data_IF_481587745643
#
_entry.id   IF_481587745643
#
_cell.length_a   1.000
_cell.length_b   1.000
_cell.length_c   1.000
_cell.angle_alpha   90.00
_cell.angle_beta   90.00
_cell.angle_gamma   90.00
#
_symmetry.space_group_name_H-M   'P 1'
#
loop_
_entity.id
_entity.type
_entity.pdbx_description
1 polymer ?
#
# COMPACT_ATOMS: atom_id res chain seq x y z
N UNK A 1 -31.51 4.90 -31.18
CA UNK A 1 -30.28 4.22 -30.11
C UNK A 1 -30.58 4.36 -29.10
N UNK A 2 -30.61 3.62 -28.30
CA UNK A 2 -31.30 3.37 -26.51
C UNK A 2 -29.79 3.82 -25.45
N UNK A 3 -30.14 5.33 -25.02
CA UNK A 3 -29.08 5.95 -24.20
C UNK A 3 -28.89 5.01 -22.94
N UNK A 4 -28.10 4.53 -22.69
CA UNK A 4 -27.43 4.06 -21.15
C UNK A 4 -27.28 4.40 -20.10
N UNK A 5 -28.07 4.42 -19.19
CA UNK A 5 -28.04 4.50 -17.65
C UNK A 5 -27.51 4.69 -16.50
N UNK A 6 -26.81 5.01 -15.83
CA UNK A 6 -26.26 4.24 -14.28
C UNK A 6 -27.61 3.45 -13.35
N UNK A 7 -28.63 4.49 -13.57
CA UNK A 7 -29.80 3.77 -13.19
C UNK A 7 -30.87 2.71 -13.83
N UNK A 8 -31.16 2.22 -12.96
CA UNK A 8 -32.14 0.82 -13.70
C UNK A 8 -33.62 1.38 -14.73
N UNK A 9 -33.24 2.09 -15.22
CA UNK A 9 -33.93 2.92 -16.32
C UNK A 9 -33.75 2.62 -17.76
N UNK A 10 -33.35 1.79 -18.37
CA UNK A 10 -32.45 0.83 -19.42
C UNK A 10 -33.41 0.32 -20.12
N UNK A 11 -34.30 -0.19 -19.79
CA UNK A 11 -35.23 -1.08 -19.96
C UNK A 11 -34.82 -2.99 -20.58
N UNK A 12 -34.76 -3.20 -21.64
CA UNK A 12 -34.59 -4.22 -21.86
C UNK A 12 -32.97 -4.82 -21.60
N UNK A 13 -31.89 -3.58 -21.98
CA UNK A 13 -30.52 -4.19 -21.87
C UNK A 13 -30.65 -4.40 -19.75
N UNK A 14 -31.51 -3.61 -19.16
CA UNK A 14 -31.13 -3.80 -17.36
C UNK A 14 -31.35 -5.02 -17.34
N UNK A 15 -32.69 -6.09 -18.08
CA UNK A 15 -33.42 -7.24 -18.09
C UNK A 15 -32.13 -8.31 -17.95
N UNK A 16 -31.51 -8.16 -19.95
CA UNK A 16 -30.16 -8.93 -20.52
C UNK A 16 -29.14 -8.82 -19.61
N UNK A 17 -28.71 -7.93 -18.47
CA UNK A 17 -28.03 -7.44 -18.07
C UNK A 17 -27.64 -8.23 -16.29
N UNK A 18 -29.23 -8.45 -16.01
CA UNK A 18 -29.66 -9.55 -14.55
C UNK A 18 -29.32 -10.99 -14.68
N UNK A 19 -30.08 -10.95 -16.15
CA UNK A 19 -30.18 -12.40 -16.82
C UNK A 19 -28.38 -13.06 -17.41
N UNK A 20 -27.49 -12.32 -17.65
CA UNK A 20 -26.33 -12.53 -17.70
C UNK A 20 -25.56 -12.63 -16.30
N UNK A 21 -25.80 -12.16 -15.39
CA UNK A 21 -25.19 -12.11 -14.00
C UNK A 21 -25.58 -13.51 -13.60
N UNK A 22 -27.63 -13.94 -13.26
CA UNK A 22 -27.94 -14.98 -13.60
C UNK A 22 -27.47 -16.47 -13.45
N UNK A 23 -26.69 -16.44 -15.19
CA UNK A 23 -26.72 -17.31 -15.64
C UNK A 23 -24.88 -17.90 -15.44
N UNK A 24 -24.43 -16.52 -14.49
CA UNK A 24 -22.80 -16.92 -14.06
C UNK A 24 -22.88 -17.04 -12.59
N UNK A 25 -22.62 -18.69 -11.91
CA UNK A 25 -22.36 -18.98 -10.67
C UNK A 25 -21.22 -18.23 -9.74
N UNK A 26 -21.34 -17.67 -8.37
CA UNK A 26 -19.95 -17.61 -7.68
C UNK A 26 -20.06 -16.00 -7.68
N UNK A 27 -21.01 -15.02 -8.51
CA UNK A 27 -21.21 -13.33 -8.06
C UNK A 27 -21.50 -13.39 -6.78
N UNK A 28 -20.92 -13.11 -5.62
CA UNK A 28 -21.00 -12.55 -4.90
C UNK A 28 -21.52 -10.95 -4.86
N UNK A 29 -20.78 -10.05 -5.58
CA UNK A 29 -21.41 -8.29 -5.27
C UNK A 29 -21.95 -8.46 -6.85
N UNK A 30 -23.39 -8.77 -6.94
CA UNK A 30 -23.61 -8.62 -8.34
C UNK A 30 -24.10 -6.86 -8.45
N UNK A 31 -24.29 -6.34 -7.46
CA UNK A 31 -24.49 -5.16 -7.93
C UNK A 31 -23.17 -4.29 -8.92
N UNK A 32 -22.01 -4.36 -8.07
CA UNK A 32 -20.91 -3.83 -8.66
C UNK A 32 -20.31 -4.72 -10.06
N UNK A 33 -20.91 -5.76 -10.40
CA UNK A 33 -20.52 -6.35 -11.43
C UNK A 33 -21.82 -5.79 -12.76
N UNK A 34 -22.81 -5.56 -12.44
CA UNK A 34 -23.89 -4.67 -12.86
C UNK A 34 -23.09 -3.63 -13.22
N UNK A 35 -22.76 -2.35 -12.33
CA UNK A 35 -22.16 -1.54 -12.85
C UNK A 35 -21.16 -1.51 -13.82
N UNK A 36 -20.30 -2.59 -13.46
CA UNK A 36 -19.00 -2.54 -14.81
C UNK A 36 -19.18 -3.11 -16.03
N UNK A 37 -20.05 -3.95 -16.06
CA UNK A 37 -20.98 -4.29 -18.00
C UNK A 37 -21.87 -2.97 -17.75
N UNK A 38 -22.45 -2.44 -17.28
CA UNK A 38 -22.98 -0.78 -17.60
C UNK A 38 -21.94 -0.16 -17.77
N UNK A 39 -21.24 -0.18 -17.60
CA UNK A 39 -19.75 1.33 -17.54
C UNK A 39 -18.70 0.75 -19.01
N UNK A 40 -18.99 -0.90 -19.50
CA UNK A 40 -18.26 -1.12 -20.13
C UNK A 40 -19.20 -1.16 -21.78
N UNK A 41 -20.73 -1.23 -21.55
CA UNK A 41 -21.45 -0.94 -22.29
C UNK A 41 -21.37 0.92 -23.10
N UNK A 42 -21.65 1.27 -21.83
CA UNK A 42 -21.57 2.97 -22.07
C UNK A 42 -20.14 3.97 -22.72
N UNK A 43 -19.22 2.81 -22.07
CA UNK A 43 -17.59 3.66 -22.61
C UNK A 43 -18.12 3.07 -24.35
N UNK A 44 -18.01 1.88 -24.58
CA UNK A 44 -18.52 1.44 -26.04
C UNK A 44 -19.31 2.79 -27.19
N UNK A 45 -20.44 3.18 -26.17
CA UNK A 45 -21.28 4.46 -26.94
C UNK A 45 -20.78 5.83 -27.02
N UNK A 46 -19.99 6.09 -26.12
CA UNK A 46 -19.61 7.23 -25.73
C UNK A 46 -18.05 7.45 -26.22
N UNK A 47 -17.15 6.58 -26.43
CA UNK A 47 -16.17 6.61 -27.32
C UNK A 47 -15.82 5.81 -28.34
N UNK A 48 -15.16 7.00 -29.47
CA UNK A 48 -15.01 5.87 -30.73
C UNK A 48 -13.69 5.72 -31.06
N UNK A 49 -12.40 6.06 -29.84
CA UNK A 49 -11.12 5.96 -30.05
C UNK A 49 -11.16 4.79 -29.37
N UNK A 50 -9.97 4.15 -30.43
CA UNK A 50 -9.72 2.76 -30.06
C UNK A 50 -8.35 2.53 -29.00
N UNK A 51 -7.34 3.66 -28.87
CA UNK A 51 -6.69 4.09 -27.86
C UNK A 51 -6.96 3.85 -26.62
N UNK A 52 -7.91 4.51 -26.13
CA UNK A 52 -8.94 4.77 -24.65
C UNK A 52 -9.46 3.47 -24.82
N UNK A 53 -9.85 3.06 -25.34
CA UNK A 53 -11.00 1.54 -25.28
C UNK A 53 -9.88 0.29 -24.78
N UNK A 54 -8.63 0.01 -25.65
CA UNK A 54 -7.92 -0.58 -24.91
C UNK A 54 -6.87 -0.16 -23.78
N UNK A 55 -6.61 0.56 -23.53
CA UNK A 55 -6.52 1.12 -22.15
C UNK A 55 -7.72 1.21 -21.02
N UNK A 56 -8.70 0.69 -21.00
CA UNK A 56 -9.77 0.82 -19.91
C UNK A 56 -9.76 -0.72 -20.19
N UNK A 57 -9.87 -1.47 -21.39
CA UNK A 57 -9.84 -2.62 -21.20
C UNK A 57 -8.64 -3.77 -20.65
N UNK A 58 -7.28 -2.95 -20.64
CA UNK A 58 -6.38 -3.67 -20.46
C UNK A 58 -6.19 -3.09 -18.88
N UNK A 59 -6.80 -2.07 -18.20
CA UNK A 59 -6.77 -2.02 -16.86
C UNK A 59 -7.58 -2.80 -16.27
N UNK A 60 -8.62 -2.79 -17.06
CA UNK A 60 -9.86 -4.49 -15.89
C UNK A 60 -9.25 -5.24 -15.64
N UNK A 61 -8.65 -5.80 -17.09
CA UNK A 61 -7.84 -7.07 -17.07
C UNK A 61 -6.66 -7.31 -15.97
N UNK A 62 -5.90 -6.31 -15.77
CA UNK A 62 -4.76 -6.14 -15.19
C UNK A 62 -5.24 -6.91 -13.43
N UNK A 63 -6.27 -5.05 -13.03
CA UNK A 63 -6.67 -4.92 -12.13
C UNK A 63 -7.24 -6.42 -11.54
N UNK A 64 -8.14 -6.74 -12.04
CA UNK A 64 -8.76 -8.16 -11.64
C UNK A 64 -8.02 -9.12 -11.65
N UNK A 65 -6.61 -9.07 -12.38
CA UNK A 65 -5.65 -10.35 -11.82
C UNK A 65 -5.27 -9.94 -11.02
N UNK A 66 -5.00 -9.08 -10.58
CA UNK A 66 -3.68 -8.31 -9.49
C UNK A 66 -4.73 -9.16 -8.22
N UNK A 67 -6.23 -8.53 -8.42
CA UNK A 67 -6.89 -9.26 -7.53
C UNK A 67 -7.10 -10.38 -7.03
N UNK A 68 -7.24 -11.19 -8.05
CA UNK A 68 -7.07 -12.96 -8.17
C UNK A 68 -5.69 -13.63 -7.58
N UNK A 69 -4.47 -12.67 -7.97
CA UNK A 69 -2.93 -13.30 -6.99
C UNK A 69 -2.94 -12.48 -5.60
N UNK A 70 -3.19 -11.50 -5.57
CA UNK A 70 -3.56 -11.15 -3.68
C UNK A 70 -4.60 -11.68 -3.13
N UNK A 71 -5.49 -11.81 -3.19
CA UNK A 71 -6.84 -12.03 -2.46
C UNK A 71 -6.89 -13.28 -1.80
N UNK A 72 -5.62 -14.36 -1.77
CA UNK A 72 -5.53 -15.88 -1.17
C UNK A 72 -4.83 -15.23 0.25
N UNK A 73 -3.82 -13.80 -0.22
CA UNK A 73 -2.98 -13.73 1.09
C UNK A 73 -3.08 -12.29 1.78
N UNK A 74 -4.69 -11.77 1.29
CA UNK A 74 -5.08 -10.71 2.79
C UNK A 74 -4.21 -10.44 4.00
N UNK A 75 -4.72 -11.70 4.67
CA UNK A 75 -4.62 -12.25 6.15
C UNK A 75 -2.79 -11.83 6.18
N UNK A 76 -1.94 -12.47 5.26
CA UNK A 76 -0.76 -12.07 5.49
C UNK A 76 0.36 -10.99 5.15
N UNK A 77 1.00 -9.84 5.88
CA UNK A 77 0.97 -8.75 5.66
C UNK A 77 2.25 -8.41 4.74
N UNK A 78 3.06 -7.83 3.89
CA UNK A 78 3.48 -7.61 2.79
C UNK A 78 4.42 -6.59 2.78
N UNK A 79 5.54 -6.48 2.91
CA UNK A 79 6.41 -5.71 2.62
C UNK A 79 6.67 -5.32 0.92
N UNK A 80 6.87 -4.25 0.46
CA UNK A 80 7.44 -3.76 -0.92
C UNK A 80 8.74 -3.45 -1.02
N UNK A 81 9.76 -4.15 -1.66
CA UNK A 81 11.00 -3.90 -1.86
C UNK A 81 11.62 -2.88 -3.11
N UNK A 82 11.87 -2.09 -3.12
CA UNK A 82 12.62 -1.07 -3.81
C UNK A 82 13.83 -1.19 -4.02
N UNK A 83 14.79 -0.79 -5.41
CA UNK A 83 16.12 -0.35 -5.36
C UNK A 83 16.71 -0.92 -6.62
N UNK A 84 18.14 -0.75 -6.62
CA UNK A 84 18.23 -0.54 -7.81
C UNK A 84 18.39 -1.82 -8.37
N UNK A 85 17.73 -1.69 -10.00
CA UNK A 85 17.95 -3.14 -10.85
C UNK A 85 19.46 -3.22 -11.04
N UNK A 86 20.39 -2.37 -11.03
CA UNK A 86 21.48 -2.43 -11.55
C UNK A 86 23.18 -3.07 -10.45
N UNK A 87 22.19 -3.00 -9.30
CA UNK A 87 23.29 -3.75 -8.07
C UNK A 87 24.26 -4.84 -8.28
N UNK A 88 25.36 -5.00 -8.35
CA UNK A 88 25.81 -6.33 -8.81
C UNK A 88 25.61 -7.25 -7.00
N UNK A 89 25.61 -9.04 -7.06
CA UNK A 89 25.48 -9.74 -6.27
C UNK A 89 27.13 -9.82 -5.21
N UNK A 90 27.75 -8.92 -5.35
CA UNK A 90 28.92 -8.68 -4.84
C UNK A 90 29.31 -7.66 -4.28
N UNK A 91 28.12 -6.67 -3.86
CA UNK A 91 27.71 -5.49 -3.50
C UNK A 91 27.37 -5.64 -2.06
N UNK A 92 27.88 -5.27 -1.08
CA UNK A 92 27.26 -5.79 0.62
C UNK A 92 26.03 -4.90 0.71
N UNK A 93 25.12 -4.19 0.01
CA UNK A 93 23.74 -3.72 -0.03
C UNK A 93 23.33 -4.79 -0.79
N UNK A 94 23.59 -5.72 -1.52
CA UNK A 94 23.02 -6.85 -2.17
C UNK A 94 22.65 -7.77 -1.23
N UNK A 95 24.00 -8.29 -0.18
CA UNK A 95 23.53 -9.27 0.68
C UNK A 95 22.68 -8.78 1.35
N UNK A 96 22.92 -7.28 1.95
CA UNK A 96 21.75 -6.88 2.83
C UNK A 96 20.17 -6.99 2.30
N UNK A 97 20.02 -6.58 0.93
CA UNK A 97 18.46 -6.55 0.69
C UNK A 97 18.17 -8.06 0.83
N UNK A 98 19.09 -9.39 0.65
CA UNK A 98 18.90 -10.69 0.63
C UNK A 98 18.91 -11.08 2.31
N UNK A 99 19.62 -10.22 3.20
CA UNK A 99 19.24 -10.87 4.30
C UNK A 99 17.90 -10.40 5.06
N UNK A 100 17.13 -8.87 4.10
CA UNK A 100 16.52 -8.42 4.68
C UNK A 100 14.98 -9.22 4.36
N UNK A 101 15.14 -9.47 2.76
CA UNK A 101 13.99 -10.44 2.12
C UNK A 101 13.99 -12.09 3.42
N UNK A 102 15.35 -12.22 3.60
CA UNK A 102 14.95 -13.96 4.52
C UNK A 102 14.54 -13.12 5.87
N UNK A 103 14.92 -12.20 6.59
CA UNK A 103 14.12 -12.37 8.11
C UNK A 103 12.75 -11.85 8.20
N UNK A 104 12.28 -11.22 6.94
CA UNK A 104 10.98 -10.47 6.48
C UNK A 104 10.16 -12.05 6.71
N UNK A 105 10.36 -12.83 5.79
CA UNK A 105 9.85 -14.26 6.19
C UNK A 105 9.79 -15.03 7.58
N UNK A 106 10.81 -14.99 8.37
CA UNK A 106 11.09 -15.29 9.24
C UNK A 106 10.51 -14.94 10.29
N UNK A 107 9.96 -13.75 10.48
CA UNK A 107 8.75 -12.94 10.87
C UNK A 107 7.19 -12.72 10.58
N UNK A 108 6.86 -13.61 9.80
CA UNK A 108 6.09 -13.85 8.78
C UNK A 108 5.28 -12.67 7.90
N UNK A 109 6.08 -12.13 7.39
CA UNK A 109 5.58 -11.78 6.18
C UNK A 109 5.84 -11.92 4.67
N UNK A 110 5.32 -11.35 3.74
CA UNK A 110 5.59 -11.88 2.62
C UNK A 110 6.18 -10.11 1.62
N UNK A 111 6.67 -10.71 0.46
CA UNK A 111 7.43 -9.80 -0.27
C UNK A 111 7.10 -9.05 -1.52
N UNK A 112 7.41 -7.74 -2.29
CA UNK A 112 6.63 -7.70 -3.06
C UNK A 112 7.77 -7.14 -4.22
N UNK A 113 8.10 -7.39 -4.77
CA UNK A 113 8.93 -6.63 -5.68
C UNK A 113 9.09 -6.07 -7.57
N UNK A 114 9.73 -5.33 -7.70
CA UNK A 114 9.31 -5.11 -9.53
C UNK A 114 9.91 -6.39 -10.26
N UNK A 115 10.53 -7.46 -9.64
CA UNK A 115 10.53 -8.63 -10.22
C UNK A 115 12.12 -8.70 -11.35
N UNK A 116 12.43 -7.61 -11.22
CA UNK A 116 14.19 -7.01 -11.93
C UNK A 116 15.19 -7.69 -10.98
N UNK A 117 16.09 -7.35 -11.85
CA UNK A 117 17.62 -8.20 -11.32
C UNK A 117 18.02 -7.07 -10.09
N UNK A 118 19.64 -6.95 -9.57
CA UNK A 118 19.95 -6.26 -8.12
C UNK A 118 19.18 -6.43 -6.91
N UNK A 119 18.95 -5.22 -6.19
CA UNK A 119 18.12 -5.17 -4.95
C UNK A 119 16.60 -6.18 -4.95
N UNK A 120 16.39 -5.82 -6.17
CA UNK A 120 14.67 -6.81 -6.11
C UNK A 120 15.34 -8.28 -6.23
N UNK A 121 16.12 -8.72 -6.67
CA UNK A 121 16.34 -9.75 -7.38
C UNK A 121 17.03 -10.81 -5.44
N UNK A 122 17.37 -9.87 -4.81
CA UNK A 122 18.66 -10.04 -3.63
C UNK A 122 17.29 -10.34 -2.75
N UNK A 123 16.43 -9.51 -2.81
CA UNK A 123 15.27 -9.45 -1.80
C UNK A 123 14.35 -11.17 -2.29
N UNK A 124 13.70 -11.18 -3.25
CA UNK A 124 13.22 -12.40 -3.55
C UNK A 124 13.94 -13.59 -2.99
N UNK A 125 15.48 -13.83 -3.26
CA UNK A 125 16.46 -14.79 -3.23
C UNK A 125 16.16 -15.16 -1.74
N UNK A 126 16.44 -13.75 -0.84
CA UNK A 126 15.87 -13.88 0.74
C UNK A 126 14.83 -14.70 1.03
N UNK A 127 13.77 -13.96 0.41
CA UNK A 127 12.52 -14.66 0.87
C UNK A 127 12.15 -15.64 0.44
N UNK A 128 12.75 -16.00 -0.73
CA UNK A 128 12.44 -17.56 -1.78
C UNK A 128 11.53 -17.35 -2.22
N UNK A 129 11.15 -18.20 -3.30
CA UNK A 129 9.87 -18.34 -4.33
C UNK A 129 8.35 -18.75 -3.40
N UNK A 130 8.38 -19.05 -2.36
CA UNK A 130 6.71 -19.38 -1.66
C UNK A 130 6.44 -17.67 -1.29
N UNK A 131 7.22 -17.09 -0.55
CA UNK A 131 7.02 -15.82 -0.05
C UNK A 131 7.43 -14.70 -0.83
N UNK A 132 7.57 -14.59 -1.78
CA UNK A 132 8.05 -13.68 -3.47
C UNK A 132 6.82 -13.12 -4.30
N UNK A 133 6.24 -12.12 -4.19
CA UNK A 133 5.53 -11.38 -5.62
C UNK A 133 6.06 -11.11 -6.45
N UNK A 134 6.35 -10.89 -7.67
CA UNK A 134 6.26 -10.01 -8.89
C UNK A 134 5.50 -9.38 -9.49
N UNK A 135 6.01 -7.87 -8.95
CA UNK A 135 5.15 -7.16 -10.23
C UNK A 135 5.70 -6.54 -11.28
N UNK A 136 5.95 -7.12 -12.78
CA UNK A 136 6.60 -7.14 -13.88
C UNK A 136 6.29 -5.62 -14.47
N UNK A 137 7.07 -5.03 -15.44
CA UNK A 137 6.46 -4.25 -16.19
C UNK A 137 6.91 -4.61 -17.59
N UNK A 138 6.49 -4.98 -18.66
CA UNK A 138 6.78 -4.59 -20.11
C UNK A 138 7.68 -3.50 -20.34
N UNK A 139 8.89 -3.64 -20.90
CA UNK A 139 9.51 -3.27 -21.55
C UNK A 139 9.83 -3.38 -23.03
N UNK A 140 10.22 -1.96 -23.56
CA UNK A 140 10.33 -2.19 -24.70
C UNK A 140 11.89 -3.21 -25.46
N UNK A 141 12.93 -3.19 -24.60
CA UNK A 141 14.02 -3.99 -24.05
C UNK A 141 13.30 -5.37 -23.12
N UNK A 142 14.20 -6.68 -23.37
CA UNK A 142 13.36 -7.74 -22.12
C UNK A 142 13.99 -7.39 -20.67
N UNK A 143 13.06 -6.99 -19.98
CA UNK A 143 13.04 -7.11 -18.35
C UNK A 143 12.43 -8.41 -18.40
N UNK A 144 13.47 -9.73 -18.87
CA UNK A 144 13.30 -10.59 -17.86
C UNK A 144 13.00 -10.88 -16.31
N UNK A 145 11.49 -11.62 -15.45
CA UNK A 145 11.73 -11.61 -13.99
C UNK A 145 13.34 -12.32 -13.48
N UNK A 146 14.07 -11.88 -12.58
CA UNK A 146 14.34 -12.47 -12.02
C UNK A 146 14.16 -14.25 -11.63
N UNK A 147 15.31 -14.85 -11.44
CA UNK A 147 15.13 -15.94 -11.56
C UNK A 147 14.15 -16.87 -10.32
N UNK A 148 14.22 -16.18 -9.72
CA UNK A 148 13.27 -16.53 -7.95
C UNK A 148 12.00 -16.61 -8.81
N UNK A 149 10.95 -15.62 -9.66
CA UNK A 149 9.88 -15.32 -9.71
C UNK A 149 9.56 -16.26 -11.43
N UNK A 150 10.55 -16.77 -12.38
CA UNK A 150 10.18 -17.39 -13.22
C UNK A 150 9.58 -18.58 -13.00
N UNK A 151 8.57 -18.80 -14.12
CA UNK A 151 7.22 -19.73 -13.53
C UNK A 151 6.21 -19.27 -12.84
N UNK A 152 6.63 -18.13 -11.15
CA UNK A 152 5.93 -18.32 -10.14
C UNK A 152 4.67 -17.50 -10.66
N UNK A 153 3.28 -18.41 -9.84
CA UNK A 153 1.94 -17.93 -10.39
C UNK A 153 1.28 -16.50 -9.43
N UNK A 154 2.68 -16.26 -8.71
CA UNK A 154 2.55 -14.62 -8.03
C UNK A 154 3.39 -13.71 -9.09
N UNK A 155 4.00 -14.14 -10.00
CA UNK A 155 4.20 -13.29 -10.75
C UNK A 155 3.14 -12.01 -11.88
N UNK A 156 3.16 -11.04 -11.65
CA UNK A 156 1.87 -10.35 -12.61
C UNK A 156 2.76 -9.29 -13.23
N UNK A 157 2.62 -9.85 -14.70
CA UNK A 157 3.39 -8.57 -15.46
C UNK A 157 2.36 -8.04 -16.35
N UNK A 158 2.74 -6.37 -16.14
CA UNK A 158 1.74 -5.22 -16.62
C UNK A 158 2.00 -4.42 -17.54
N UNK A 159 1.53 -4.14 -18.22
CA UNK A 159 1.42 -3.40 -19.67
C UNK A 159 1.86 -1.84 -19.05
N UNK A 160 0.55 -1.22 -18.12
CA UNK A 160 0.76 0.21 -17.70
C UNK A 160 1.40 -0.01 -16.16
N UNK A 161 2.59 1.16 -16.44
CA UNK A 161 2.87 1.92 -15.30
C UNK A 161 1.76 1.88 -13.36
N UNK A 162 0.59 2.76 -14.10
CA UNK A 162 0.05 3.16 -13.15
C UNK A 162 -0.95 1.98 -12.63
N UNK A 163 -1.03 0.87 -13.68
CA UNK A 163 -1.66 -0.40 -12.54
C UNK A 163 -0.80 -0.97 -11.68
N UNK A 164 0.84 -1.38 -11.99
CA UNK A 164 1.41 -1.77 -11.80
C UNK A 164 2.20 -0.98 -10.34
N UNK A 165 2.12 0.38 -10.00
CA UNK A 165 1.88 1.08 -8.96
C UNK A 165 0.94 0.80 -7.73
N UNK A 166 -0.24 1.04 -8.51
CA UNK A 166 -1.66 0.90 -7.42
C UNK A 166 -0.77 -0.45 -6.84
N UNK A 167 -0.98 -1.84 -7.43
CA UNK A 167 -0.05 -3.02 -6.72
C UNK A 167 0.47 -2.96 -5.94
N UNK A 168 1.67 -2.16 -6.20
CA UNK A 168 3.00 -2.13 -4.84
C UNK A 168 1.94 -1.38 -3.59
N UNK A 169 1.61 -0.17 -3.91
CA UNK A 169 0.71 0.13 -2.41
C UNK A 169 -0.29 -0.14 -1.87
N UNK A 170 -1.34 -0.97 -2.83
CA UNK A 170 -2.23 -1.41 -1.92
C UNK A 170 -2.16 -2.59 -1.50
N UNK A 171 -1.59 -3.34 -1.70
CA UNK A 171 -1.13 -4.52 -1.22
C UNK A 171 -0.09 -4.69 -0.42
N UNK A 172 0.69 -3.28 -0.11
CA UNK A 172 1.87 -3.21 1.24
C UNK A 172 1.60 -2.75 2.31
N UNK A 173 2.27 -3.37 3.35
CA UNK A 173 1.83 -3.14 4.94
C UNK A 173 3.26 -2.47 5.43
N UNK A 174 4.49 -2.47 4.56
CA UNK A 174 5.35 -1.76 4.74
C UNK A 174 5.87 -1.50 3.40
N UNK A 175 7.32 -0.41 3.25
CA UNK A 175 7.77 0.17 2.41
C UNK A 175 9.37 -0.01 2.63
N UNK A 176 10.48 -0.83 1.60
CA UNK A 176 12.22 -0.72 1.80
C UNK A 176 12.18 -0.16 0.77
N UNK A 177 12.85 0.99 1.12
CA UNK A 177 13.79 1.55 -0.31
C UNK A 177 15.15 1.38 0.26
N UNK A 178 15.81 0.70 -0.76
CA UNK A 178 16.97 0.78 -1.00
C UNK A 178 18.24 1.66 -1.97
N UNK A 179 18.97 2.02 -2.18
CA UNK A 179 19.70 2.89 -2.93
C UNK A 179 19.36 2.64 -4.54
N UNK A 180 19.20 3.27 -4.94
CA UNK A 180 17.88 3.27 -6.22
C UNK A 180 18.38 4.36 -7.31
N UNK A 181 18.02 4.31 -8.78
CA UNK A 181 17.77 5.05 -9.61
C UNK A 181 16.45 6.04 -9.82
N UNK A 182 15.79 6.09 -10.86
CA UNK A 182 14.64 6.95 -11.01
C UNK A 182 13.48 6.15 -10.43
N UNK A 183 13.18 4.72 -11.08
CA UNK A 183 12.41 3.84 -10.45
C UNK A 183 12.48 4.15 -9.11
N UNK A 184 13.00 4.25 -8.44
CA UNK A 184 12.81 3.63 -7.02
C UNK A 184 12.78 5.24 -5.91
N UNK A 185 13.31 6.22 -7.00
CA UNK A 185 12.91 7.77 -6.40
C UNK A 185 11.53 7.81 -6.80
N UNK A 186 10.76 7.61 -8.32
CA UNK A 186 9.77 7.84 -7.93
C UNK A 186 8.58 6.82 -7.00
N UNK A 187 8.54 5.54 -6.93
CA UNK A 187 8.45 4.86 -5.99
C UNK A 187 8.27 5.54 -4.60
N UNK A 188 9.50 5.87 -4.03
CA UNK A 188 9.46 6.54 -3.05
C UNK A 188 8.82 8.07 -2.97
N UNK A 189 8.81 8.74 -3.90
CA UNK A 189 8.11 10.38 -4.02
C UNK A 189 6.31 9.82 -4.12
N UNK A 190 6.13 9.37 -5.18
CA UNK A 190 4.34 8.65 -5.09
C UNK A 190 3.95 8.46 -3.88
N UNK A 191 4.96 7.50 -2.75
CA UNK A 191 4.55 6.86 -1.35
C UNK A 191 4.25 7.82 -0.75
N UNK A 192 5.21 9.22 -0.31
CA UNK A 192 5.48 10.09 0.38
C UNK A 192 3.79 10.98 0.03
N UNK A 193 4.37 11.20 -1.34
CA UNK A 193 3.01 11.91 -1.56
C UNK A 193 1.74 11.44 -1.06
N UNK A 194 1.21 10.27 -1.63
CA UNK A 194 -0.23 9.31 -1.04
C UNK A 194 -0.20 9.53 0.38
N UNK A 195 1.10 9.21 1.65
CA UNK A 195 1.15 9.81 2.62
C UNK A 195 1.01 10.51 3.48
N UNK A 196 1.28 11.60 2.79
CA UNK A 196 1.34 13.22 3.03
C UNK A 196 -0.11 14.01 3.05
N UNK A 197 -0.54 13.19 2.02
CA UNK A 197 -2.20 13.75 1.48
C UNK A 197 -3.23 12.84 2.03
N UNK A 198 -2.74 11.88 3.05
CA UNK A 198 -3.80 10.94 3.29
C UNK A 198 -4.84 9.79 2.71
N UNK A 199 -4.10 9.72 1.17
CA UNK A 199 -4.52 9.13 0.03
C UNK A 199 -4.21 7.24 0.32
N UNK A 200 -3.29 7.28 1.33
CA UNK A 200 -2.50 5.70 1.64
C UNK A 200 -2.97 6.12 3.39
N UNK A 201 -3.07 4.80 3.73
CA UNK A 201 -3.07 4.57 4.99
C UNK A 201 -1.60 4.50 5.44
N UNK A 202 -1.33 4.60 7.23
CA UNK A 202 -0.08 4.90 7.34
C UNK A 202 0.43 3.78 7.15
N UNK A 203 2.04 3.66 6.75
CA UNK A 203 2.99 2.27 6.95
C UNK A 203 4.39 2.66 7.37
N UNK A 204 4.85 1.65 7.35
CA UNK A 204 6.47 2.09 7.54
C UNK A 204 6.85 2.50 6.46
N UNK A 205 8.07 3.74 6.35
CA UNK A 205 8.62 3.94 5.13
C UNK A 205 9.68 3.90 5.61
N UNK A 206 10.71 2.78 5.02
CA UNK A 206 12.35 2.47 5.92
C UNK A 206 13.04 3.10 4.30
N UNK A 207 13.93 3.76 4.62
CA UNK A 207 14.91 4.30 3.75
C UNK A 207 16.00 3.03 4.37
N UNK A 208 16.51 2.27 3.68
CA UNK A 208 17.81 1.31 4.05
C UNK A 208 18.70 1.30 3.44
N UNK A 209 19.91 1.73 4.15
CA UNK A 209 21.56 2.16 3.47
C UNK A 209 22.32 1.07 4.47
N UNK A 210 23.50 0.61 3.48
CA UNK A 210 24.76 0.33 4.64
C UNK A 210 25.18 0.90 5.54
N UNK A 211 25.33 0.60 7.02
CA UNK A 211 26.54 1.30 7.41
C UNK A 211 27.43 1.99 6.88
N UNK A 212 27.53 3.51 7.24
CA UNK A 212 28.53 4.43 6.79
C UNK A 212 28.05 5.03 5.54
N UNK A 213 26.96 4.48 4.64
CA UNK A 213 25.97 5.18 3.77
C UNK A 213 25.76 6.62 3.79
N UNK A 214 26.06 7.51 2.45
CA UNK A 214 25.49 8.21 2.33
C UNK A 214 24.42 8.75 1.53
N UNK A 215 23.54 8.20 0.93
CA UNK A 215 22.97 8.18 -0.40
C UNK A 215 21.75 8.75 0.04
N UNK A 216 21.03 8.03 1.11
CA UNK A 216 19.89 8.66 1.61
C UNK A 216 19.84 9.89 2.58
N UNK A 217 21.24 9.88 3.27
CA UNK A 217 21.50 11.08 3.76
C UNK A 217 21.24 11.99 3.23
N UNK A 218 22.36 12.02 1.84
CA UNK A 218 22.38 13.29 0.74
C UNK A 218 20.79 13.73 -0.02
N UNK A 219 20.26 12.36 0.19
CA UNK A 219 18.53 13.07 -0.47
C UNK A 219 17.85 13.84 0.73
N UNK A 220 18.20 13.14 2.02
CA UNK A 220 17.43 13.79 3.27
C UNK A 220 17.85 15.36 2.85
N UNK A 221 19.13 15.52 2.76
CA UNK A 221 19.34 16.85 3.33
C UNK A 221 19.30 17.54 2.32
N UNK A 222 19.26 17.15 0.54
CA UNK A 222 18.78 17.54 -0.45
C UNK A 222 17.49 18.31 -0.43
N UNK A 223 16.32 17.25 0.09
CA UNK A 223 14.80 17.55 0.84
C UNK A 223 14.96 18.59 1.61
N UNK A 224 15.57 18.95 2.81
CA UNK A 224 15.45 20.04 3.66
C UNK A 224 16.18 21.17 3.15
N UNK A 225 17.19 21.10 2.26
CA UNK A 225 17.78 22.56 1.54
C UNK A 225 16.92 23.13 0.12
N UNK A 226 16.59 22.32 0.01
CA UNK A 226 15.61 22.20 -1.24
C UNK A 226 14.37 23.00 -1.63
N UNK A 227 13.14 22.05 -0.72
CA UNK A 227 12.08 21.39 -0.44
C UNK A 227 11.58 22.47 0.68
N UNK A 228 12.27 21.88 2.07
CA UNK A 228 11.92 22.66 3.26
C UNK A 228 11.84 24.23 3.66
N UNK A 229 13.34 24.35 2.92
CA UNK A 229 14.06 25.61 3.04
C UNK A 229 13.02 26.89 2.53
N UNK A 230 12.60 26.23 0.77
CA UNK A 230 11.48 27.09 0.23
C UNK A 230 10.05 27.07 0.34
N UNK A 231 9.65 25.77 1.51
CA UNK A 231 8.40 25.82 2.15
C UNK A 231 7.45 25.10 1.03
N UNK A 232 8.21 24.25 0.73
CA UNK A 232 7.46 22.91 -0.72
C UNK A 232 7.05 22.35 0.29
N UNK A 233 6.96 21.82 1.69
CA UNK A 233 7.13 20.87 2.64
C UNK A 233 7.04 21.39 4.21
N UNK A 234 6.62 20.83 4.53
CA UNK A 234 6.30 21.15 6.03
C UNK A 234 7.51 20.18 6.72
N UNK A 235 7.85 20.94 8.48
CA UNK A 235 8.53 19.43 8.66
C UNK A 235 8.26 18.40 9.18
N UNK A 236 7.10 17.98 9.48
CA UNK A 236 6.44 16.57 10.08
C UNK A 236 6.00 15.81 8.73
N UNK A 237 7.00 16.33 7.17
CA UNK A 237 6.98 15.37 6.09
C UNK A 237 8.24 14.29 6.47
N UNK A 238 8.83 14.71 7.08
CA UNK A 238 10.10 13.79 7.31
C UNK A 238 9.98 12.80 8.44
N UNK A 239 8.54 12.93 9.74
CA UNK A 239 8.27 11.97 10.10
C UNK A 239 7.74 10.45 9.32
N UNK A 240 7.36 11.05 8.43
CA UNK A 240 6.72 9.84 7.32
C UNK A 240 7.40 8.84 6.90
N UNK A 241 9.32 8.55 7.35
CA UNK A 241 9.74 7.57 6.99
C UNK A 241 11.05 7.92 7.88
N UNK A 242 11.51 6.51 8.19
CA UNK A 242 12.74 6.72 9.18
C UNK A 242 14.10 6.22 7.98
N UNK A 243 15.52 6.48 8.33
CA UNK A 243 16.68 6.22 7.69
C UNK A 243 16.96 4.79 8.33
N UNK A 244 17.04 3.92 8.40
CA UNK A 244 17.86 2.41 9.12
C UNK A 244 19.39 1.96 7.87
N UNK A 245 19.93 1.54 9.22
CA UNK A 245 21.37 1.27 8.55
C UNK A 245 22.05 -0.59 8.56
N UNK A 246 20.83 -0.80 9.39
CA UNK A 246 21.13 -2.31 9.75
C UNK A 246 19.73 -2.77 9.51
N UNK A 247 19.18 -4.62 8.58
CA UNK A 247 18.51 -5.06 8.69
C UNK A 247 17.57 -5.52 9.81
N UNK A 248 18.34 -6.00 10.87
CA UNK A 248 17.78 -5.94 12.36
C UNK A 248 16.49 -5.01 12.69
N UNK A 249 17.18 -3.77 12.80
CA UNK A 249 16.78 -2.30 13.28
C UNK A 249 15.29 -1.91 11.43
N UNK A 250 15.25 -2.53 10.85
CA UNK A 250 14.68 -2.34 9.58
C UNK A 250 13.12 -3.19 9.96
N UNK A 251 13.21 -4.72 10.12
CA UNK A 251 12.77 -5.58 10.39
C UNK A 251 11.73 -5.32 11.97
N UNK A 252 12.85 -4.93 13.12
CA UNK A 252 12.28 -4.66 14.26
C UNK A 252 11.03 -3.32 14.26
N UNK A 253 11.26 -2.02 13.57
CA UNK A 253 10.54 -1.26 13.30
C UNK A 253 9.49 -1.48 12.70
N UNK A 254 9.04 -2.19 11.58
CA UNK A 254 8.20 -2.95 10.57
C UNK A 254 7.48 -3.49 11.66
N UNK A 255 7.93 -4.84 12.92
CA UNK A 255 7.15 -5.29 13.69
C UNK A 255 6.63 -4.65 14.77
N UNK A 256 7.53 -3.26 15.22
CA UNK A 256 7.13 -2.83 16.29
C UNK A 256 5.76 -1.85 16.09
N UNK A 257 5.73 -0.95 14.77
CA UNK A 257 4.68 -0.33 13.65
C UNK A 257 3.16 -1.16 13.87
N UNK A 258 3.21 -2.34 14.45
CA UNK A 258 2.25 -2.92 14.11
C UNK A 258 2.06 -4.02 15.68
N UNK A 259 2.79 -4.04 16.69
CA UNK A 259 2.66 -4.30 17.52
C UNK A 259 1.48 -4.27 18.78
N UNK A 260 0.84 -2.95 18.38
CA UNK A 260 -0.82 -2.82 19.21
C UNK A 260 -1.27 -2.35 17.72
N UNK A 261 -0.89 -1.22 17.08
CA UNK A 261 -1.88 -0.91 15.87
C UNK A 261 -2.43 -2.16 14.80
N UNK A 262 -2.84 -2.13 14.48
CA UNK A 262 -3.12 -3.01 13.57
C UNK A 262 -3.62 -2.70 12.27
N UNK A 263 -5.05 -1.52 11.94
CA UNK A 263 -5.15 -0.88 10.81
C UNK A 263 -5.99 0.38 11.14
N UNK A 264 -6.33 1.03 9.93
CA UNK A 264 -7.33 2.19 10.48
C UNK A 264 -8.55 1.94 9.27
N UNK A 265 -9.64 2.73 9.85
CA UNK A 265 -10.53 3.25 8.23
C UNK A 265 -11.30 4.52 9.03
N UNK A 266 -11.64 5.16 7.91
CA UNK A 266 -12.62 5.93 8.60
C UNK A 266 -14.33 6.03 8.37
N UNK A 267 -14.65 6.08 9.03
CA UNK A 267 -16.51 5.83 9.59
C UNK A 267 -17.46 7.55 9.61
N UNK A 268 -18.46 7.69 8.99
CA UNK A 268 -19.04 9.12 9.11
C UNK A 268 -18.07 9.96 9.66
N UNK A 269 -16.77 10.42 8.99
CA UNK A 269 -16.16 11.46 9.31
C UNK A 269 -15.10 11.15 10.58
N UNK A 270 -15.00 9.89 11.12
CA UNK A 270 -13.86 9.69 12.45
C UNK A 270 -12.80 8.77 11.83
N UNK A 271 -12.02 8.67 12.46
CA UNK A 271 -10.93 7.96 11.86
C UNK A 271 -11.12 7.18 13.27
N UNK A 272 -11.30 5.95 12.50
CA UNK A 272 -11.39 4.51 13.95
C UNK A 272 -9.98 3.32 13.50
N UNK A 273 -9.17 3.18 14.32
CA UNK A 273 -7.98 2.70 14.70
C UNK A 273 -8.41 1.30 15.33
N UNK A 274 -7.93 0.23 14.72
CA UNK A 274 -8.38 -1.24 15.43
C UNK A 274 -7.06 -1.70 15.60
N UNK A 275 -7.20 -2.27 17.08
CA UNK A 275 -5.69 -2.49 18.14
C UNK A 275 -6.07 -3.97 18.20
N UNK A 276 -4.42 -4.60 18.21
CA UNK A 276 -4.42 -5.75 19.36
C UNK A 276 -4.96 -6.01 20.39
N UNK A 277 -4.48 -5.14 21.33
CA UNK A 277 -4.74 -4.78 22.41
C UNK A 277 -5.03 -3.06 23.57
N UNK A 278 -6.05 -3.40 24.25
CA UNK A 278 -6.49 -2.28 24.83
C UNK A 278 -5.39 -1.40 25.24
N UNK A 279 -5.79 -0.02 25.22
CA UNK A 279 -5.12 1.09 25.90
C UNK A 279 -5.69 1.41 27.24
N UNK A 280 -5.03 1.38 28.04
CA UNK A 280 -5.14 2.18 29.66
C UNK A 280 -5.91 3.18 29.99
N UNK A 281 -6.92 3.58 30.68
CA UNK A 281 -7.59 4.63 30.77
C UNK A 281 -6.62 5.91 31.31
N UNK A 282 -5.28 5.18 31.78
CA UNK A 282 -4.04 6.75 32.04
C UNK A 282 -3.35 7.05 30.73
N UNK A 283 -2.80 5.91 30.09
CA UNK A 283 -2.82 6.11 28.79
C UNK A 283 -3.24 6.91 27.65
N UNK A 284 -4.67 6.67 27.95
CA UNK A 284 -5.69 7.33 26.67
C UNK A 284 -6.21 9.05 27.17
N UNK A 285 -5.75 9.43 28.66
CA UNK A 285 -5.99 10.41 29.02
C UNK A 285 -4.09 11.18 28.64
N UNK A 286 -2.84 10.58 28.31
CA UNK A 286 -1.99 10.97 28.21
C UNK A 286 -1.74 11.19 26.78
N UNK A 287 -2.85 10.24 25.70
CA UNK A 287 -2.66 10.27 24.08
C UNK A 287 -3.78 11.66 23.93
N UNK A 288 -4.78 12.01 24.41
CA UNK A 288 -5.66 13.23 24.59
C UNK A 288 -4.71 14.42 24.76
N UNK A 289 -4.05 14.62 25.94
CA UNK A 289 -3.36 15.47 25.85
C UNK A 289 -1.77 15.95 25.14
N UNK A 290 -1.38 14.77 24.62
CA UNK A 290 -0.18 14.80 23.65
C UNK A 290 -0.34 15.11 21.98
N UNK A 291 -1.64 14.84 21.43
CA UNK A 291 -2.30 14.81 20.14
C UNK A 291 -3.44 15.59 20.21
N UNK A 292 -3.56 16.68 20.87
CA UNK A 292 -4.25 17.63 20.92
C UNK A 292 -4.79 18.32 19.68
N UNK A 293 -3.42 18.70 19.61
CA UNK A 293 -2.94 19.63 18.10
C UNK A 293 -4.04 18.76 16.72
N UNK A 294 -3.92 17.75 16.90
CA UNK A 294 -4.46 17.18 15.79
C UNK A 294 -5.76 16.81 15.91
N UNK A 295 -6.62 17.58 16.84
CA UNK A 295 -7.98 16.30 17.16
C UNK A 295 -8.52 18.04 16.18
N UNK A 296 -9.80 17.79 15.48
CA UNK A 296 -11.04 19.00 15.31
C UNK A 296 -11.29 19.59 16.94
N UNK A 297 -11.88 20.46 16.66
CA UNK A 297 -12.33 21.51 18.05
C UNK A 297 -13.35 20.42 18.57
N UNK A 298 -12.79 20.71 19.96
CA UNK A 298 -13.56 19.68 21.15
C UNK A 298 -13.73 18.72 20.46
N UNK A 299 -12.73 18.03 19.97
CA UNK A 299 -12.30 16.59 19.13
C UNK A 299 -11.66 15.96 20.38
N UNK A 300 -11.71 14.93 20.71
CA UNK A 300 -11.41 13.96 21.65
C UNK A 300 -10.21 12.39 20.51
N UNK A 301 -9.49 11.30 21.58
CA UNK A 301 -9.50 10.55 21.58
C UNK A 301 -10.30 9.85 22.44
N UNK A 302 -11.04 8.17 22.17
CA UNK A 302 -11.88 7.67 23.19
C UNK A 302 -11.92 6.13 22.73
N UNK A 303 -11.90 4.90 23.90
CA UNK A 303 -12.18 3.83 23.13
C UNK A 303 -13.67 3.62 23.05
N UNK A 304 -13.72 2.81 21.96
CA UNK A 304 -14.91 2.14 21.46
C UNK A 304 -15.02 0.92 21.70
N UNK A 305 -16.74 0.48 21.29
CA UNK A 305 -16.99 -0.76 20.91
C UNK A 305 -16.80 -1.01 18.89
N UNK A 306 -16.53 -2.00 18.60
CA UNK A 306 -17.02 -1.93 16.93
C UNK A 306 -17.97 -0.95 16.79
N UNK A 307 -17.62 -0.46 15.43
CA UNK A 307 -18.63 0.48 15.07
C UNK A 307 -19.75 -0.46 14.18
N UNK A 308 -21.39 0.43 13.58
CA UNK A 308 -22.09 -0.68 12.76
C UNK A 308 -21.78 -0.99 11.70
N UNK A 309 -20.81 -0.22 11.40
CA UNK A 309 -20.81 0.26 9.50
C UNK A 309 -19.41 -0.50 9.49
N UNK A 310 -18.79 -1.19 10.53
CA UNK A 310 -17.84 -2.38 10.49
C UNK A 310 -18.26 -3.44 10.12
N UNK A 311 -19.45 -3.76 10.17
CA UNK A 311 -19.82 -5.21 10.08
C UNK A 311 -19.30 -6.25 8.77
N UNK A 312 -19.12 -5.53 8.04
CA UNK A 312 -18.25 -6.12 6.60
C UNK A 312 -17.41 -6.96 6.64
N UNK A 313 -16.70 -6.25 7.73
CA UNK A 313 -14.99 -6.98 7.82
C UNK A 313 -15.55 -7.99 9.60
N UNK A 314 -16.54 -8.87 9.00
CA UNK A 314 -16.48 -9.74 10.79
C UNK A 314 -15.23 -10.54 11.30
N UNK A 315 -14.16 -10.47 10.45
CA UNK A 315 -12.98 -11.16 10.81
C UNK A 315 -12.35 -9.82 11.72
N UNK A 316 -12.86 -8.66 11.60
CA UNK A 316 -12.11 -7.98 12.76
C UNK A 316 -12.12 -7.15 13.71
N UNK A 317 -13.73 -8.22 14.15
CA UNK A 317 -14.68 -7.39 14.65
C UNK A 317 -14.06 -7.86 16.80
N UNK A 318 -12.94 -8.32 16.56
CA UNK A 318 -12.47 -8.78 17.85
C UNK A 318 -11.27 -7.86 18.20
N UNK A 319 -10.89 -6.92 17.00
CA UNK A 319 -9.59 -6.29 17.74
C UNK A 319 -10.65 -5.19 18.38
N UNK A 320 -10.04 -4.37 19.32
CA UNK A 320 -9.89 -3.22 20.34
C UNK A 320 -10.00 -1.90 19.61
N UNK A 321 -11.38 -0.69 19.42
CA UNK A 321 -11.25 0.55 18.87
C UNK A 321 -10.69 1.37 19.82
N UNK A 322 -9.98 2.41 18.61
CA UNK A 322 -9.59 3.84 19.66
C UNK A 322 -10.29 4.45 18.46
N UNK A 323 -10.99 5.60 18.83
CA UNK A 323 -12.15 6.56 17.58
C UNK A 323 -11.25 8.00 17.78
N UNK A 324 -10.88 8.76 16.76
CA UNK A 324 -9.69 9.38 16.68
C UNK A 324 -10.64 10.64 16.12
N UNK A 325 -10.91 11.80 16.79
CA UNK A 325 -11.63 12.89 15.84
C UNK A 325 -10.73 13.49 15.21
N UNK A 326 -10.00 13.07 14.46
CA UNK A 326 -8.54 13.73 13.47
C UNK A 326 -8.95 14.30 12.60
N UNK A 327 -8.60 16.17 12.68
CA UNK A 327 -8.72 16.87 11.84
C UNK A 327 -8.14 16.84 10.07
N UNK A 328 -7.20 15.99 10.13
CA UNK A 328 -7.15 15.69 8.68
C UNK A 328 -5.90 16.25 7.83
N UNK A 329 -5.51 16.98 9.18
CA UNK A 329 -4.24 18.08 8.40
C UNK A 329 -2.61 17.61 8.66
N UNK A 330 -2.34 17.48 9.85
CA UNK A 330 -0.90 16.36 9.70
C UNK A 330 -1.14 15.07 10.10
N UNK A 331 -0.67 14.30 8.74
CA UNK A 331 -0.15 13.23 8.63
C UNK A 331 1.39 12.45 9.06
N UNK A 332 1.90 13.30 9.35
CA UNK A 332 3.39 13.06 9.98
C UNK A 332 2.76 12.86 11.76
N UNK A 333 2.46 13.85 12.03
CA UNK A 333 1.65 14.14 13.72
C UNK A 333 0.61 13.04 13.78
N UNK A 334 -0.15 12.23 12.69
CA UNK A 334 -0.84 11.08 12.81
C UNK A 334 0.27 10.00 12.97
N UNK A 335 1.57 9.73 12.46
CA UNK A 335 2.48 8.50 11.99
C UNK A 335 2.86 8.52 13.80
N UNK A 336 3.42 9.87 14.10
CA UNK A 336 3.52 9.72 15.89
C UNK A 336 2.88 9.43 17.00
N UNK A 337 1.62 9.87 16.48
CA UNK A 337 0.20 8.71 17.11
C UNK A 337 -0.13 7.45 16.70
N UNK A 338 0.62 6.94 16.07
CA UNK A 338 0.91 5.30 15.73
C UNK A 338 2.10 4.68 16.48
N UNK A 339 2.64 5.72 16.70
CA UNK A 339 4.31 4.97 17.21
C UNK A 339 3.97 4.94 18.68
N UNK A 340 3.68 6.27 19.27
CA UNK A 340 3.02 6.03 20.24
C UNK A 340 2.15 5.14 21.08
N UNK A 341 1.18 4.84 20.32
CA UNK A 341 0.04 3.94 20.67
C UNK A 341 0.71 2.18 20.31
N UNK A 342 1.88 2.25 19.58
CA UNK A 342 2.72 0.76 19.70
C UNK A 342 4.01 1.18 21.27
N UNK A 343 4.09 1.58 21.67
CA UNK A 343 4.97 2.06 23.04
C UNK A 343 4.73 1.79 24.01
N UNK A 344 3.45 2.31 24.02
CA UNK A 344 2.15 1.89 25.42
C UNK A 344 1.56 0.43 25.42
#
# INVERSE_FOLDING_TARGET
MMELHFTRTNGAADTAIDELIELVDGIEERGLVREMILAALKTGQENNDRAHMKLMNTTMKEMRFTGKIFSPYRTTRKVTVFGSARTRPEEPIYYMARQFGKKLVETGYMIITGAGGGIMQAANEGAGPEHSFGVNIMLPFEQAPNPVLVGNPRLITYRYFFNRKVAFLKEADAIALFPGGFGTLDEAMETLTLLQNGKHTPLPLLLIEEPGGTYWKRWVRFMKKELLAEGYISEGDFDLFECVDSVDTAVERINHFYSRYHSMRYVRGKLVFRLQSSISPADLVQLNKNFADILVYDGKIDLSNPLPQESDEPELSGLKRLVVDFNQKDFGRLRHLIDHINDI
#
